data_IF_018793431404
#
_entry.id   IF_018793431404
#
_cell.length_a   1.000
_cell.length_b   1.000
_cell.length_c   1.000
_cell.angle_alpha   90.00
_cell.angle_beta   90.00
_cell.angle_gamma   90.00
#
_symmetry.space_group_name_H-M   'P 1'
#
loop_
_entity.id
_entity.type
_entity.pdbx_description
1 polymer ?
#
# COMPACT_ATOMS: atom_id res chain seq x y z
N UNK A 1 -6.37 30.87 12.68
CA UNK A 1 -5.75 30.01 12.66
C UNK A 1 -6.11 29.10 10.95
N UNK A 2 -4.94 29.38 10.00
CA UNK A 2 -5.59 28.93 8.38
C UNK A 2 -6.27 27.41 8.79
N UNK A 3 -7.60 27.59 8.45
CA UNK A 3 -8.56 26.08 8.79
C UNK A 3 -7.50 25.09 7.50
N UNK A 4 -6.86 25.19 6.79
CA UNK A 4 -5.98 24.00 5.79
C UNK A 4 -4.70 23.63 6.91
N UNK A 5 -4.45 25.02 8.06
CA UNK A 5 -3.46 24.29 9.31
C UNK A 5 -3.87 23.49 9.81
N UNK A 6 -5.59 23.55 10.26
CA UNK A 6 -6.16 22.70 11.35
C UNK A 6 -6.18 21.02 10.65
N UNK A 7 -6.89 21.00 9.48
CA UNK A 7 -6.84 19.93 8.40
C UNK A 7 -5.33 19.16 8.58
N UNK A 8 -4.57 20.06 7.93
CA UNK A 8 -2.85 19.24 8.24
C UNK A 8 -2.67 18.98 9.17
N UNK A 9 -2.64 19.99 10.79
CA UNK A 9 -2.06 19.68 11.83
C UNK A 9 -2.99 18.35 12.27
N UNK A 10 -3.89 18.04 11.87
CA UNK A 10 -4.92 16.84 12.12
C UNK A 10 -4.70 15.36 11.53
N UNK A 11 -3.95 15.30 10.41
CA UNK A 11 -3.28 14.49 9.48
C UNK A 11 -1.80 14.09 10.23
N UNK A 12 -1.12 15.57 9.97
CA UNK A 12 -0.20 14.94 10.51
C UNK A 12 -0.26 14.40 12.18
N UNK A 13 -1.07 14.94 13.22
CA UNK A 13 -0.15 14.05 14.30
C UNK A 13 -1.57 13.12 14.26
N UNK A 14 -2.10 12.08 12.92
CA UNK A 14 -2.11 10.92 12.80
C UNK A 14 -0.54 10.20 12.37
N UNK A 15 0.74 10.69 11.68
CA UNK A 15 1.88 10.18 11.26
C UNK A 15 2.65 10.87 12.46
N UNK A 16 2.51 11.64 13.18
CA UNK A 16 3.78 11.75 14.28
C UNK A 16 4.86 12.78 14.08
N UNK A 17 5.44 12.79 12.98
CA UNK A 17 6.46 13.55 12.24
C UNK A 17 5.73 14.91 11.78
N UNK A 18 6.14 16.01 12.70
CA UNK A 18 6.18 17.72 11.50
C UNK A 18 7.44 17.87 12.19
N UNK A 19 7.72 19.13 11.05
CA UNK A 19 8.98 19.30 10.60
C UNK A 19 8.80 21.05 10.56
N UNK A 20 9.59 21.85 10.75
CA UNK A 20 9.72 23.35 10.94
C UNK A 20 9.56 23.77 9.84
N UNK A 21 8.98 25.36 9.19
CA UNK A 21 9.19 25.60 7.88
C UNK A 21 10.58 26.42 7.80
N UNK A 22 11.60 26.11 6.42
CA UNK A 22 12.36 27.27 6.52
C UNK A 22 12.13 28.13 4.53
N UNK A 23 12.98 28.82 4.95
CA UNK A 23 12.71 30.33 3.93
C UNK A 23 13.27 29.79 2.55
N UNK A 24 12.76 30.66 1.23
CA UNK A 24 12.98 30.98 0.41
C UNK A 24 14.13 31.88 -0.30
N UNK A 25 14.10 31.19 -1.41
CA UNK A 25 15.33 32.08 -2.45
C UNK A 25 16.39 31.75 -3.18
N UNK A 26 17.08 31.46 -4.58
CA UNK A 26 16.57 32.39 -5.72
C UNK A 26 16.46 31.71 -6.93
N UNK A 27 16.54 32.44 -8.05
CA UNK A 27 16.24 31.41 -9.47
C UNK A 27 16.62 31.79 -10.73
N UNK A 28 17.34 30.87 -11.17
CA UNK A 28 17.95 31.02 -13.04
C UNK A 28 18.80 31.14 -13.48
N UNK A 29 18.98 30.96 -14.45
CA UNK A 29 18.50 30.36 -16.19
C UNK A 29 19.38 29.90 -16.51
N UNK A 30 18.31 29.29 -18.04
CA UNK A 30 19.17 28.10 -18.81
C UNK A 30 19.48 27.89 -20.02
N UNK A 31 20.27 27.16 -20.52
CA UNK A 31 20.44 27.12 -21.97
C UNK A 31 19.92 25.85 -22.84
N UNK A 32 19.78 26.18 -23.89
CA UNK A 32 19.47 25.03 -25.02
C UNK A 32 20.28 24.36 -25.74
N UNK A 33 20.29 23.23 -26.47
CA UNK A 33 20.94 22.70 -27.16
C UNK A 33 20.39 21.67 -28.11
N UNK A 34 19.77 21.39 -29.23
CA UNK A 34 18.92 19.79 -30.05
C UNK A 34 19.98 18.89 -30.36
N UNK A 35 19.31 17.92 -30.41
CA UNK A 35 19.21 16.75 -31.61
C UNK A 35 18.18 16.18 -31.73
N UNK A 36 17.60 15.13 -32.69
CA UNK A 36 17.01 14.16 -33.01
C UNK A 36 17.35 12.59 -33.12
N UNK A 37 16.42 11.84 -33.04
CA UNK A 37 16.06 10.76 -33.50
C UNK A 37 16.74 9.83 -33.78
N UNK A 38 16.97 8.30 -33.59
CA UNK A 38 15.99 7.13 -34.49
C UNK A 38 15.66 5.57 -33.42
N UNK A 39 15.22 5.61 -33.55
CA UNK A 39 14.65 4.24 -32.52
C UNK A 39 15.14 2.85 -33.64
N UNK A 40 14.89 1.72 -33.06
CA UNK A 40 14.78 0.03 -33.59
C UNK A 40 14.25 -0.87 -32.92
N UNK A 41 13.44 -1.42 -33.15
CA UNK A 41 12.72 -2.42 -32.75
C UNK A 41 13.23 -3.58 -31.69
N UNK A 42 12.87 -4.17 -30.48
CA UNK A 42 13.23 -6.00 -30.29
C UNK A 42 11.90 -6.30 -30.12
N UNK A 43 11.32 -7.21 -31.22
CA UNK A 43 11.15 -8.65 -30.49
C UNK A 43 10.21 -8.93 -30.18
N UNK A 44 8.96 -9.77 -29.77
CA UNK A 44 7.75 -9.90 -29.16
C UNK A 44 7.95 -11.11 -28.40
N UNK A 45 7.59 -10.73 -27.04
CA UNK A 45 7.70 -12.18 -26.17
C UNK A 45 5.69 -12.46 -26.16
N UNK A 46 5.11 -13.81 -26.15
CA UNK A 46 4.06 -13.84 -25.96
C UNK A 46 2.85 -13.30 -25.42
N UNK A 47 1.48 -13.28 -26.07
CA UNK A 47 0.62 -12.09 -25.94
C UNK A 47 0.21 -12.65 -24.43
N UNK A 48 0.14 -11.95 -23.24
CA UNK A 48 -0.56 -12.19 -21.86
C UNK A 48 -2.37 -11.89 -22.90
N UNK A 49 -3.16 -12.58 -22.02
CA UNK A 49 -4.68 -12.66 -22.29
C UNK A 49 -4.98 -10.99 -22.51
N UNK A 50 -5.01 -10.52 -23.12
CA UNK A 50 -5.24 -8.67 -22.97
C UNK A 50 -6.67 -9.13 -22.81
N UNK A 51 -7.17 -8.52 -21.79
CA UNK A 51 -8.62 -8.64 -21.26
C UNK A 51 -8.72 -6.60 -22.07
N UNK A 52 -10.47 -6.89 -22.51
CA UNK A 52 -11.02 -5.99 -23.57
C UNK A 52 -11.69 -5.28 -22.31
N UNK A 53 -11.48 -5.30 -20.89
CA UNK A 53 -12.12 -4.32 -20.21
C UNK A 53 -11.31 -3.49 -20.35
N UNK A 54 -11.68 -1.54 -20.47
CA UNK A 54 -10.89 -0.46 -20.77
C UNK A 54 -10.32 0.02 -18.90
N UNK A 55 -9.27 0.32 -18.63
CA UNK A 55 -8.15 0.81 -18.10
C UNK A 55 -9.49 2.16 -17.06
N UNK A 56 -9.87 2.00 -15.87
CA UNK A 56 -10.27 2.81 -15.23
C UNK A 56 -9.05 3.71 -14.27
N UNK A 57 -10.06 4.11 -13.27
CA UNK A 57 -9.23 5.50 -12.34
C UNK A 57 -8.46 4.50 -11.16
N UNK A 58 -9.18 3.26 -11.28
CA UNK A 58 -8.67 2.39 -9.74
C UNK A 58 -7.43 1.70 -10.53
N UNK A 59 -7.82 0.97 -11.91
CA UNK A 59 -7.05 -0.50 -12.03
C UNK A 59 -7.07 -0.56 -13.66
N UNK A 60 -5.86 -0.74 -13.85
CA UNK A 60 -5.58 -0.99 -15.36
C UNK A 60 -5.36 -2.48 -15.71
N UNK A 61 -6.56 -3.03 -16.08
CA UNK A 61 -6.65 -4.35 -16.51
C UNK A 61 -5.64 -4.86 -17.68
N UNK A 62 -5.18 -3.78 -18.49
CA UNK A 62 -4.41 -4.11 -19.70
C UNK A 62 -3.07 -4.48 -19.67
N UNK A 63 -3.03 -4.09 -17.99
CA UNK A 63 -1.04 -4.14 -18.05
C UNK A 63 -0.90 -5.20 -17.25
N UNK A 64 0.24 -5.86 -17.27
CA UNK A 64 0.35 -7.54 -16.18
C UNK A 64 1.71 -7.30 -16.88
N UNK A 65 2.52 -7.47 -15.29
CA UNK A 65 4.40 -7.93 -15.22
C UNK A 65 3.68 -9.59 -15.91
N UNK A 66 4.89 -10.01 -16.72
CA UNK A 66 4.79 -11.65 -16.62
C UNK A 66 5.79 -11.92 -15.84
N UNK A 67 5.18 -13.23 -15.54
CA UNK A 67 6.42 -14.09 -14.19
C UNK A 67 6.54 -15.43 -15.15
N UNK A 68 7.87 -16.23 -14.80
CA UNK A 68 8.41 -16.85 -15.47
C UNK A 68 7.41 -18.46 -14.28
N UNK A 69 7.29 -19.66 -15.34
CA UNK A 69 6.22 -20.23 -14.51
C UNK A 69 7.04 -20.86 -13.34
N UNK A 70 8.24 -21.21 -13.17
CA UNK A 70 9.13 -21.94 -12.13
C UNK A 70 8.42 -20.69 -10.38
N UNK A 71 8.62 -19.07 -10.57
CA UNK A 71 8.27 -18.03 -9.61
C UNK A 71 6.74 -18.49 -9.72
N UNK A 72 5.86 -18.44 -10.86
CA UNK A 72 4.51 -18.80 -10.70
C UNK A 72 4.14 -19.89 -9.67
N UNK A 73 4.56 -20.99 -9.72
CA UNK A 73 4.43 -22.03 -8.94
C UNK A 73 4.99 -22.34 -7.68
N UNK A 74 5.86 -21.82 -7.09
CA UNK A 74 6.87 -21.32 -6.03
C UNK A 74 5.61 -20.50 -5.05
N UNK A 75 5.04 -19.40 -6.06
CA UNK A 75 4.38 -17.95 -5.27
C UNK A 75 2.55 -19.38 -5.16
N UNK A 76 2.13 -20.75 -5.95
CA UNK A 76 1.56 -20.82 -5.62
C UNK A 76 1.18 -21.98 -4.26
N UNK A 77 2.34 -22.05 -4.32
CA UNK A 77 2.81 -23.39 -3.53
C UNK A 77 2.70 -22.60 -2.24
N UNK A 78 3.24 -21.66 -1.80
CA UNK A 78 3.36 -21.11 -0.80
C UNK A 78 2.31 -19.96 -0.38
N UNK A 79 1.43 -19.70 -1.70
CA UNK A 79 -0.06 -19.60 -0.96
C UNK A 79 -0.85 -20.72 -0.56
N UNK A 80 -1.12 -21.85 -1.58
CA UNK A 80 -1.21 -23.18 -0.84
C UNK A 80 -1.04 -23.51 0.76
N UNK A 81 0.30 -23.19 0.90
CA UNK A 81 0.84 -23.99 2.08
C UNK A 81 -0.16 -22.88 3.58
N UNK A 82 -1.13 -21.67 3.24
CA UNK A 82 -1.18 -20.59 3.94
C UNK A 82 -2.58 -21.46 4.26
N UNK A 83 -3.70 -21.92 5.41
CA UNK A 83 -5.20 -21.78 5.30
C UNK A 83 -5.56 -20.59 5.64
N UNK A 84 -6.53 -20.38 5.01
CA UNK A 84 -7.16 -18.72 4.96
C UNK A 84 -8.85 -19.35 5.20
N UNK A 85 -9.66 -18.75 5.80
CA UNK A 85 -11.20 -18.55 5.36
C UNK A 85 -11.64 -17.74 6.53
N UNK A 86 -12.92 -17.39 6.42
CA UNK A 86 -13.91 -16.40 6.96
C UNK A 86 -13.40 -16.16 8.73
N UNK A 87 -13.82 -17.97 9.25
CA UNK A 87 -14.23 -17.87 10.91
C UNK A 87 -12.55 -17.34 11.17
N UNK A 88 -11.67 -17.88 10.69
CA UNK A 88 -10.19 -17.82 11.32
C UNK A 88 -9.65 -16.35 11.21
N UNK A 89 -10.42 -15.65 9.86
CA UNK A 89 -9.95 -14.03 9.57
C UNK A 89 -10.83 -13.64 10.87
N UNK A 90 -12.11 -13.71 11.26
CA UNK A 90 -12.80 -13.32 12.24
C UNK A 90 -12.46 -13.15 13.69
N UNK A 91 -11.49 -14.71 13.76
CA UNK A 91 -11.06 -14.84 15.58
C UNK A 91 -9.55 -13.79 15.25
N UNK A 92 -8.74 -13.69 14.00
CA UNK A 92 -7.41 -13.30 14.07
C UNK A 92 -8.06 -11.61 14.05
N UNK A 93 -9.34 -10.92 13.71
CA UNK A 93 -9.59 -9.36 13.69
C UNK A 93 -9.73 -9.18 15.35
N UNK A 94 -10.55 -10.26 15.81
CA UNK A 94 -10.87 -9.86 17.60
C UNK A 94 -9.50 -10.43 18.50
N UNK A 95 -8.97 -10.76 18.20
CA UNK A 95 -7.62 -10.76 18.30
C UNK A 95 -6.53 -9.84 18.36
N UNK A 96 -6.26 -9.20 17.05
CA UNK A 96 -5.93 -7.92 16.72
C UNK A 96 -6.82 -6.88 17.89
N UNK A 97 -8.15 -6.50 17.53
CA UNK A 97 -8.53 -5.66 18.70
C UNK A 97 -8.76 -5.22 19.83
N UNK A 98 -8.28 -6.48 20.30
CA UNK A 98 -7.78 -7.19 21.53
C UNK A 98 -6.13 -6.17 22.02
N UNK A 99 -5.30 -6.71 21.06
CA UNK A 99 -4.42 -6.22 20.61
C UNK A 99 -4.25 -4.30 21.20
N UNK A 100 -4.92 -4.24 20.11
CA UNK A 100 -5.05 -2.77 19.93
C UNK A 100 -5.65 -1.66 21.24
N UNK A 101 -6.39 -2.60 21.88
CA UNK A 101 -7.17 -2.11 23.04
C UNK A 101 -6.41 -2.30 24.14
N UNK A 102 -5.31 -3.07 24.47
CA UNK A 102 -4.16 -3.21 25.19
C UNK A 102 -3.12 -2.34 24.76
N UNK A 103 -2.55 -2.29 24.26
CA UNK A 103 -1.66 -0.63 23.86
C UNK A 103 -2.47 0.44 23.71
N UNK A 104 -3.42 0.93 23.35
CA UNK A 104 -4.30 2.14 24.26
C UNK A 104 -4.24 2.25 25.83
N UNK A 105 -4.76 1.16 26.34
CA UNK A 105 -4.66 0.99 27.75
C UNK A 105 -3.05 1.49 28.60
N UNK A 106 -2.14 1.23 27.86
CA UNK A 106 -0.35 1.48 28.24
C UNK A 106 -0.50 2.66 27.94
N UNK A 107 -0.88 3.63 27.50
CA UNK A 107 -0.82 5.47 27.99
C UNK A 107 -1.05 5.46 29.28
N UNK A 108 -2.27 4.89 29.60
CA UNK A 108 -2.79 5.36 31.07
C UNK A 108 -1.85 4.90 32.16
N UNK A 109 -1.74 3.25 32.17
CA UNK A 109 -0.70 2.27 32.71
C UNK A 109 0.91 3.08 33.49
N UNK A 110 0.96 3.91 31.97
CA UNK A 110 2.79 4.69 31.90
C UNK A 110 2.32 6.03 32.33
N UNK A 111 1.26 6.34 32.46
CA UNK A 111 0.92 8.27 32.56
C UNK A 111 1.42 9.32 31.67
N UNK A 112 1.32 8.73 30.82
CA UNK A 112 2.00 9.43 28.95
C UNK A 112 0.85 9.77 28.37
N UNK A 113 0.96 10.11 26.99
CA UNK A 113 0.21 10.96 26.13
C UNK A 113 -0.03 9.64 25.34
N UNK A 114 -1.61 9.78 24.83
CA UNK A 114 -2.62 8.98 24.25
C UNK A 114 -1.24 8.24 22.58
N UNK A 115 -1.34 7.20 22.77
CA UNK A 115 -0.46 6.64 21.72
C UNK A 115 -1.37 6.72 20.19
N UNK A 116 -0.85 6.54 18.91
CA UNK A 116 -1.77 7.21 17.91
C UNK A 116 -1.93 5.92 17.35
N UNK A 117 -3.20 5.57 16.84
CA UNK A 117 -3.90 4.49 16.23
C UNK A 117 -2.86 3.74 15.69
N UNK A 118 -2.27 4.35 14.86
CA UNK A 118 -1.38 4.02 13.95
C UNK A 118 -0.14 3.06 15.20
N UNK A 119 -0.22 3.08 16.41
CA UNK A 119 1.11 2.05 16.77
C UNK A 119 1.14 0.77 16.99
N UNK A 120 0.26 -0.19 16.84
CA UNK A 120 -0.32 -1.60 16.08
C UNK A 120 0.39 -1.61 14.90
N UNK A 121 0.06 -0.77 14.08
CA UNK A 121 0.58 -1.64 12.51
C UNK A 121 1.92 -1.10 12.46
N UNK A 122 2.34 -0.03 13.53
CA UNK A 122 4.15 0.38 13.11
C UNK A 122 4.55 -0.73 13.75
N UNK A 123 4.19 -1.69 14.93
CA UNK A 123 4.70 -2.51 15.88
C UNK A 123 4.74 -3.98 14.72
N UNK A 124 3.35 -3.94 13.96
CA UNK A 124 3.20 -5.47 13.33
C UNK A 124 4.06 -5.21 12.16
N UNK A 125 4.59 -3.94 11.14
CA UNK A 125 4.98 -4.04 10.05
C UNK A 125 6.88 -3.87 10.70
N UNK A 126 7.45 -3.50 11.70
CA UNK A 126 8.61 -3.56 12.13
C UNK A 126 8.82 -5.05 12.70
N UNK A 127 8.19 -5.82 13.33
CA UNK A 127 8.47 -7.49 13.55
C UNK A 127 8.23 -8.02 12.76
N UNK A 128 7.71 -7.91 11.51
CA UNK A 128 7.40 -8.44 10.08
C UNK A 128 9.16 -8.06 9.16
N UNK A 129 9.90 -7.51 9.21
CA UNK A 129 11.23 -7.00 9.03
C UNK A 129 12.26 -8.21 9.66
N UNK A 130 12.40 -8.96 10.65
CA UNK A 130 13.24 -8.92 11.48
C UNK A 130 13.59 -10.94 11.35
N UNK A 131 12.16 -10.99 11.47
CA UNK A 131 11.57 -12.42 11.89
C UNK A 131 10.86 -13.36 11.22
N UNK A 132 10.97 -14.26 10.62
CA UNK A 132 9.92 -14.63 9.70
C UNK A 132 8.61 -15.03 11.06
N UNK A 133 7.43 -14.66 10.53
CA UNK A 133 6.68 -14.47 10.82
C UNK A 133 5.45 -15.76 11.00
N UNK A 134 4.70 -15.97 12.05
CA UNK A 134 4.19 -17.08 12.44
C UNK A 134 2.61 -16.96 12.32
N UNK A 135 2.11 -16.07 11.57
CA UNK A 135 0.85 -15.21 11.64
C UNK A 135 0.97 -13.78 11.15
N UNK A 136 0.41 -13.71 10.02
CA UNK A 136 0.53 -12.50 9.68
C UNK A 136 -0.03 -11.14 9.82
N UNK A 137 -0.75 -11.14 11.06
CA UNK A 137 -1.20 -10.05 11.43
C UNK A 137 -1.21 -10.13 13.17
N UNK A 138 -0.48 -11.14 13.69
CA UNK A 138 -0.35 -11.32 15.05
C UNK A 138 1.09 -11.20 15.63
N UNK A 139 1.55 -10.36 16.25
CA UNK A 139 2.82 -10.77 16.41
C UNK A 139 3.47 -11.77 17.84
N UNK A 140 4.85 -11.99 17.43
CA UNK A 140 5.22 -12.84 18.78
C UNK A 140 6.13 -12.69 19.63
N UNK A 141 6.44 -13.59 20.47
CA UNK A 141 7.72 -13.08 21.55
C UNK A 141 8.87 -12.87 20.97
N UNK A 142 9.59 -13.18 20.06
CA UNK A 142 11.00 -13.15 18.76
C UNK A 142 10.43 -11.62 18.13
N UNK A 143 9.61 -11.13 17.96
CA UNK A 143 9.20 -9.91 16.79
C UNK A 143 9.34 -8.93 17.73
N UNK A 144 10.30 -8.04 16.34
CA UNK A 144 10.86 -6.80 16.69
C UNK A 144 9.80 -5.86 17.70
N UNK A 145 9.54 -5.42 18.48
CA UNK A 145 8.67 -4.57 18.99
C UNK A 145 9.08 -2.69 19.02
N UNK A 146 10.60 -2.76 18.49
CA UNK A 146 11.10 -1.74 18.27
C UNK A 146 10.40 -0.04 17.64
N UNK A 147 9.48 -0.44 17.02
CA UNK A 147 8.13 0.72 16.54
C UNK A 147 7.55 0.91 17.70
N UNK A 148 7.01 -0.21 18.30
CA UNK A 148 6.15 0.25 19.37
C UNK A 148 6.98 1.03 20.62
N UNK A 149 8.42 0.81 20.74
CA UNK A 149 8.92 1.32 21.89
C UNK A 149 9.03 2.77 21.02
N UNK A 150 9.72 3.12 20.34
CA UNK A 150 9.87 4.14 19.70
C UNK A 150 8.19 5.33 19.55
N UNK A 151 7.04 5.10 19.08
CA UNK A 151 6.00 5.10 19.89
C UNK A 151 5.42 5.59 20.80
N UNK A 152 5.82 4.22 22.44
CA UNK A 152 5.65 4.90 23.33
C UNK A 152 6.82 6.36 23.98
N UNK A 153 7.93 6.16 23.48
CA UNK A 153 8.85 7.12 23.58
C UNK A 153 8.46 8.36 23.57
N UNK A 154 8.07 8.83 21.95
CA UNK A 154 7.11 9.78 21.41
C UNK A 154 6.03 10.18 22.22
N UNK A 155 5.55 9.18 23.03
CA UNK A 155 4.33 9.28 24.00
C UNK A 155 4.82 10.16 25.31
N UNK A 156 6.01 9.99 25.94
CA UNK A 156 6.70 10.68 26.93
C UNK A 156 7.30 9.15 27.81
N UNK A 157 6.57 8.38 27.31
CA UNK A 157 7.65 7.20 28.05
C UNK A 157 8.45 7.07 28.71
N UNK A 158 9.27 6.63 29.68
CA UNK A 158 10.69 6.67 30.42
C UNK A 158 11.42 5.59 29.53
N UNK A 159 12.95 5.41 29.35
CA UNK A 159 13.09 4.21 28.34
C UNK A 159 12.90 2.70 28.95
N UNK A 160 13.10 2.72 30.20
CA UNK A 160 12.90 1.71 31.64
C UNK A 160 11.38 1.20 31.16
N UNK A 161 10.69 2.22 31.35
CA UNK A 161 8.70 2.36 31.20
C UNK A 161 8.45 1.80 29.94
N UNK A 162 9.25 2.22 28.74
CA UNK A 162 8.35 1.78 27.60
C UNK A 162 9.06 0.39 27.18
N UNK A 163 10.40 0.07 27.36
CA UNK A 163 11.22 -1.51 27.21
C UNK A 163 10.07 -2.30 28.10
N UNK A 164 9.75 -1.68 29.51
CA UNK A 164 9.20 -3.01 30.27
C UNK A 164 7.78 -3.58 29.84
N UNK A 165 6.83 -1.80 29.16
CA UNK A 165 5.73 -2.17 28.67
C UNK A 165 5.68 -3.00 27.33
N UNK A 166 6.75 -3.05 26.45
CA UNK A 166 6.78 -3.57 25.31
C UNK A 166 6.79 -5.05 25.48
N UNK A 167 7.81 -5.35 26.33
CA UNK A 167 7.93 -6.68 26.52
C UNK A 167 6.50 -7.45 27.45
N UNK A 168 6.06 -6.92 28.16
CA UNK A 168 4.46 -7.57 28.67
C UNK A 168 3.58 -7.87 27.16
N UNK A 169 3.63 -6.73 26.36
CA UNK A 169 2.31 -6.75 25.02
C UNK A 169 2.60 -7.57 24.57
N UNK A 170 4.39 -7.92 24.40
CA UNK A 170 5.05 -9.05 23.36
C UNK A 170 4.53 -10.16 23.77
N UNK A 171 4.62 -10.45 25.14
CA UNK A 171 4.06 -11.72 25.59
C UNK A 171 2.70 -11.89 25.86
N UNK A 172 1.84 -11.22 25.95
CA UNK A 172 0.24 -11.06 25.95
C UNK A 172 0.67 -11.59 24.37
N UNK A 173 1.04 -11.11 23.51
CA UNK A 173 0.26 -10.96 22.02
C UNK A 173 1.17 -12.79 21.86
N UNK A 174 2.17 -13.27 22.50
CA UNK A 174 2.16 -14.82 22.29
C UNK A 174 1.27 -15.49 23.05
N UNK A 175 0.84 -15.21 23.87
CA UNK A 175 -0.49 -16.20 24.55
C UNK A 175 -1.60 -15.78 24.36
N UNK A 176 -1.39 -14.49 23.19
CA UNK A 176 -2.94 -14.81 22.15
C UNK A 176 -2.62 -15.38 20.92
N UNK A 177 -1.45 -15.66 20.46
CA UNK A 177 -1.28 -16.21 18.95
C UNK A 177 -1.22 -17.66 19.42
N UNK A 178 -0.92 -18.13 20.80
CA UNK A 178 -1.35 -19.93 21.16
C UNK A 178 -2.47 -20.41 21.28
N UNK A 179 -3.25 -19.09 21.65
CA UNK A 179 -4.84 -19.56 22.04
C UNK A 179 -5.18 -19.44 20.52
N UNK A 180 -4.91 -18.07 19.67
CA UNK A 180 -5.72 -18.55 18.71
C UNK A 180 -4.76 -19.67 17.82
N UNK A 181 -3.83 -20.60 17.55
CA UNK A 181 -2.92 -21.68 17.14
C UNK A 181 -4.49 -22.68 17.82
N UNK A 182 -4.30 -22.62 18.47
CA UNK A 182 -5.32 -24.10 19.48
C UNK A 182 -6.88 -24.42 18.48
N UNK A 183 -7.27 -22.99 18.05
CA UNK A 183 -8.72 -23.00 18.07
C UNK A 183 -8.98 -23.65 16.17
N UNK A 184 -9.90 -24.77 16.51
CA UNK A 184 -10.05 -25.15 15.05
C UNK A 184 -11.14 -24.32 14.27
N UNK A 185 -11.06 -24.11 13.34
CA UNK A 185 -11.39 -22.50 12.74
C UNK A 185 -12.44 -23.92 11.71
N UNK A 186 -12.63 -24.75 11.40
CA UNK A 186 -13.78 -25.32 10.57
C UNK A 186 -15.17 -24.50 10.03
N UNK A 187 -14.71 -24.72 8.77
CA UNK A 187 -15.89 -23.72 7.48
C UNK A 187 -17.06 -24.90 7.92
N UNK A 188 -18.12 -24.07 9.15
CA UNK A 188 -18.85 -24.77 9.02
C UNK A 188 -19.95 -25.02 7.89
N UNK A 189 -20.62 -26.69 7.95
CA UNK A 189 -20.88 -26.84 6.73
C UNK A 189 -22.06 -25.73 6.05
N UNK A 190 -22.82 -25.10 6.61
CA UNK A 190 -23.61 -24.59 6.19
C UNK A 190 -23.50 -22.78 5.93
N UNK A 191 -22.49 -22.64 6.41
CA UNK A 191 -21.85 -20.99 6.83
C UNK A 191 -21.71 -20.69 5.35
N UNK A 192 -21.89 -20.10 4.77
CA UNK A 192 -21.02 -19.33 3.27
C UNK A 192 -21.47 -18.04 3.65
N UNK A 193 -20.61 -16.93 2.69
CA UNK A 193 -20.77 -15.43 2.87
C UNK A 193 -21.86 -15.24 2.10
N UNK A 194 -22.51 -14.71 2.52
CA UNK A 194 -23.73 -13.75 1.78
C UNK A 194 -23.12 -12.13 1.10
N UNK A 195 -23.28 -12.24 -0.40
CA UNK A 195 -23.18 -10.29 -0.35
C UNK A 195 -24.52 -9.70 -0.87
N UNK A 196 -24.84 -8.56 -0.57
CA UNK A 196 -25.91 -8.04 -0.37
C UNK A 196 -25.50 -6.53 -1.65
N UNK A 197 -26.74 -5.71 -1.86
CA UNK A 197 -26.47 -4.45 -2.50
C UNK A 197 -26.97 -4.33 -1.13
N UNK A 198 -26.29 -2.83 -1.09
CA UNK A 198 -26.30 -1.83 -0.54
C UNK A 198 -26.73 -0.24 -1.15
N UNK A 199 -27.15 0.76 -0.61
CA UNK A 199 -27.18 2.00 -0.95
C UNK A 199 -25.71 2.55 -0.98
N UNK A 200 -26.31 4.04 -2.30
CA UNK A 200 -24.94 4.60 -2.33
C UNK A 200 -23.60 3.70 -3.01
N UNK A 201 -23.81 2.73 -4.05
CA UNK A 201 -23.01 2.03 -4.71
C UNK A 201 -22.32 1.00 -4.07
N UNK A 202 -22.62 0.81 -2.81
CA UNK A 202 -21.87 -0.17 -1.82
C UNK A 202 -22.48 -1.52 -2.16
N UNK A 203 -21.57 -2.68 -1.77
CA UNK A 203 -21.43 -3.90 -1.85
C UNK A 203 -21.24 -4.53 0.05
N UNK A 204 -22.24 -5.28 0.27
CA UNK A 204 -22.14 -5.74 1.82
C UNK A 204 -21.72 -7.16 1.37
N UNK A 205 -20.58 -7.79 2.39
CA UNK A 205 -20.49 -9.12 2.32
C UNK A 205 -20.83 -9.06 3.79
N UNK A 206 -21.18 -10.67 4.29
CA UNK A 206 -21.72 -10.99 5.69
C UNK A 206 -21.13 -12.58 6.10
N UNK A 207 -20.49 -12.56 7.33
CA UNK A 207 -20.06 -14.14 7.24
C UNK A 207 -20.56 -14.10 9.16
N UNK A 208 -21.65 -14.93 9.31
CA UNK A 208 -22.02 -15.02 10.65
C UNK A 208 -22.97 -13.68 11.06
N UNK A 209 -22.13 -13.14 12.50
CA UNK A 209 -22.24 -11.56 12.89
C UNK A 209 -21.50 -10.27 12.32
N UNK A 210 -20.30 -10.78 11.87
CA UNK A 210 -19.62 -9.74 10.66
C UNK A 210 -19.65 -9.77 9.45
N UNK A 211 -19.51 -7.94 9.30
CA UNK A 211 -19.55 -8.24 8.24
C UNK A 211 -18.39 -6.58 7.26
N UNK A 212 -18.35 -6.53 6.11
CA UNK A 212 -17.44 -6.22 5.42
C UNK A 212 -18.15 -5.10 4.55
N UNK A 213 -17.70 -4.18 4.05
CA UNK A 213 -18.43 -2.97 2.94
C UNK A 213 -17.00 -2.62 1.46
N UNK A 214 -17.54 -2.54 0.54
CA UNK A 214 -16.89 -2.10 -0.58
C UNK A 214 -17.31 -1.61 -1.63
N UNK A 215 -17.39 -0.56 -2.34
CA UNK A 215 -18.18 0.39 -3.85
C UNK A 215 -17.80 -0.88 -4.42
N UNK A 216 -19.05 -0.71 -5.32
CA UNK A 216 -19.73 -1.55 -6.25
C UNK A 216 -18.30 -1.79 -7.27
N UNK A 217 -17.60 -0.39 -8.04
CA UNK A 217 -16.71 -0.61 -8.34
C UNK A 217 -15.37 -1.19 -7.91
N UNK A 218 -14.77 -1.41 -6.78
CA UNK A 218 -13.98 -2.01 -6.00
C UNK A 218 -14.29 -3.94 -6.05
N UNK A 219 -15.58 -3.97 -6.01
CA UNK A 219 -16.05 -5.24 -5.95
C UNK A 219 -15.95 -5.84 -7.36
N UNK A 220 -16.33 -4.74 -8.43
CA UNK A 220 -15.95 -5.80 -10.12
C UNK A 220 -14.38 -5.79 -10.51
N UNK A 221 -13.66 -4.81 -9.80
CA UNK A 221 -12.38 -5.10 -9.47
C UNK A 221 -11.62 -6.28 -9.28
N UNK A 222 -12.17 -6.47 -8.35
CA UNK A 222 -11.42 -7.58 -6.97
C UNK A 222 -11.96 -8.94 -8.17
N UNK A 223 -13.75 -8.91 -8.50
CA UNK A 223 -13.87 -10.26 -9.38
C UNK A 223 -12.96 -10.57 -10.75
N UNK A 224 -12.55 -9.52 -11.18
CA UNK A 224 -11.79 -9.29 -12.67
C UNK A 224 -10.79 -10.04 -12.45
N UNK A 225 -9.93 -9.74 -11.28
CA UNK A 225 -8.78 -10.00 -10.99
C UNK A 225 -9.13 -11.43 -10.46
N UNK A 226 -9.65 -12.01 -9.92
CA UNK A 226 -9.95 -13.54 -9.17
C UNK A 226 -10.25 -14.10 -10.57
N UNK A 227 -10.76 -13.76 -11.32
CA UNK A 227 -11.46 -14.42 -12.38
C UNK A 227 -10.34 -14.78 -13.29
N UNK A 228 -9.20 -13.80 -13.50
CA UNK A 228 -7.47 -13.99 -14.41
C UNK A 228 -6.98 -14.91 -13.42
N UNK A 229 -7.31 -14.87 -12.45
CA UNK A 229 -6.42 -16.20 -11.82
C UNK A 229 -6.89 -17.30 -11.99
N UNK A 230 -8.35 -17.77 -12.37
CA UNK A 230 -8.51 -19.02 -12.56
C UNK A 230 -8.36 -18.86 -14.15
N UNK A 231 -7.84 -18.24 -15.08
CA UNK A 231 -7.23 -18.27 -15.91
C UNK A 231 -8.33 -17.72 -17.42
N UNK A 232 -9.68 -17.42 -16.35
CA UNK A 232 -10.51 -16.63 -17.31
C UNK A 232 -10.85 -15.53 -18.23
N UNK A 233 -11.33 -15.36 -19.33
CA UNK A 233 -11.57 -14.15 -19.73
C UNK A 233 -12.71 -13.18 -19.58
N UNK A 234 -12.79 -12.11 -19.43
CA UNK A 234 -13.52 -10.90 -18.60
C UNK A 234 -13.68 -10.51 -17.78
N UNK A 235 -14.86 -9.99 -16.81
CA UNK A 235 -15.15 -9.80 -15.64
C UNK A 235 -15.35 -10.53 -14.47
N UNK A 236 -14.90 -12.01 -14.86
CA UNK A 236 -16.14 -12.97 -13.87
C UNK A 236 -17.17 -12.96 -13.48
N UNK A 237 -17.98 -12.37 -14.53
CA UNK A 237 -19.61 -12.65 -14.37
C UNK A 237 -20.20 -14.44 -14.62
N UNK A 238 -19.53 -14.99 -15.34
CA UNK A 238 -19.47 -15.89 -16.02
C UNK A 238 -19.06 -17.07 -15.01
N UNK A 239 -18.57 -16.91 -13.65
CA UNK A 239 -18.35 -18.10 -12.94
C UNK A 239 -19.03 -19.08 -12.48
N UNK A 240 -18.53 -20.00 -12.09
CA UNK A 240 -19.10 -21.25 -11.95
C UNK A 240 -20.15 -21.20 -10.40
N UNK A 241 -20.73 -21.50 -9.66
CA UNK A 241 -21.28 -21.37 -8.81
C UNK A 241 -20.41 -21.37 -7.81
N UNK A 242 -19.66 -22.64 -7.31
CA UNK A 242 -18.50 -23.16 -6.88
C UNK A 242 -17.20 -21.76 -6.99
N UNK A 243 -16.89 -21.24 -7.98
CA UNK A 243 -15.68 -20.28 -7.62
C UNK A 243 -16.29 -19.18 -7.22
N UNK A 244 -17.62 -18.79 -7.62
CA UNK A 244 -18.27 -17.68 -6.97
C UNK A 244 -18.23 -17.69 -5.59
N UNK A 245 -19.03 -18.31 -5.31
CA UNK A 245 -18.55 -18.77 -3.40
C UNK A 245 -17.37 -18.87 -2.93
N UNK A 246 -15.94 -19.17 -3.85
CA UNK A 246 -14.58 -19.08 -3.36
C UNK A 246 -14.15 -17.63 -3.29
N UNK A 247 -14.19 -17.11 -4.14
CA UNK A 247 -14.44 -15.68 -4.99
C UNK A 247 -15.02 -14.64 -3.62
N UNK A 248 -15.84 -15.22 -3.33
CA UNK A 248 -16.98 -14.33 -1.75
C UNK A 248 -16.13 -14.47 -0.66
N UNK A 249 -15.64 -15.66 -0.84
CA UNK A 249 -14.64 -16.06 0.74
C UNK A 249 -13.38 -15.45 0.51
N UNK A 250 -12.87 -15.77 -0.44
CA UNK A 250 -11.43 -15.02 -0.31
C UNK A 250 -12.03 -13.13 -0.60
N UNK A 251 -12.74 -12.73 -0.98
CA UNK A 251 -13.11 -11.47 -1.06
C UNK A 251 -13.32 -11.03 0.59
N UNK A 252 -13.94 -11.88 1.23
CA UNK A 252 -14.34 -11.55 2.62
C UNK A 252 -12.92 -11.46 3.57
N UNK A 253 -12.43 -12.53 3.32
CA UNK A 253 -11.32 -12.96 3.89
C UNK A 253 -10.49 -11.23 3.97
N UNK A 254 -10.14 -11.32 2.26
CA UNK A 254 -9.02 -9.86 2.12
C UNK A 254 -9.53 -8.66 3.05
N UNK A 255 -10.84 -8.32 2.61
CA UNK A 255 -11.46 -7.14 3.28
C UNK A 255 -11.03 -6.83 5.02
N UNK A 256 -11.62 -8.27 5.66
CA UNK A 256 -11.37 -8.22 6.83
C UNK A 256 -9.59 -8.37 7.56
N UNK A 257 -9.10 -8.92 6.59
CA UNK A 257 -7.63 -8.71 6.77
C UNK A 257 -6.86 -7.44 6.60
N UNK A 258 -7.21 -6.68 5.67
CA UNK A 258 -7.34 -5.27 5.72
C UNK A 258 -7.99 -4.25 6.87
N UNK A 259 -8.88 -4.58 7.21
CA UNK A 259 -10.04 -3.88 8.36
C UNK A 259 -9.38 -3.90 9.53
N UNK A 260 -9.24 -5.15 9.83
CA UNK A 260 -8.20 -5.50 11.08
C UNK A 260 -7.37 -4.41 10.92
N UNK A 261 -6.57 -3.80 9.84
CA UNK A 261 -5.47 -2.70 9.88
C UNK A 261 -6.37 -1.24 9.92
N UNK A 262 -5.93 -0.09 10.74
CA UNK A 262 -6.52 0.27 10.50
C UNK A 262 -5.90 1.38 9.14
N UNK A 263 -4.94 1.23 8.81
CA UNK A 263 -4.69 1.04 7.51
C UNK A 263 -4.71 2.34 6.15
N UNK A 264 -5.29 3.24 6.70
CA UNK A 264 -5.75 4.17 5.93
C UNK A 264 -4.45 5.49 5.95
N UNK A 265 -3.86 5.47 6.97
CA UNK A 265 -2.81 5.89 7.40
C UNK A 265 -1.18 6.76 6.71
N UNK A 266 -1.10 4.78 6.60
CA UNK A 266 0.00 4.81 6.11
C UNK A 266 1.16 4.98 4.83
N UNK A 267 0.21 4.64 4.12
CA UNK A 267 0.31 4.54 2.16
C UNK A 267 -0.55 5.21 2.11
N UNK A 268 -0.81 5.92 1.02
CA UNK A 268 -1.64 6.58 -0.37
C UNK A 268 -0.98 6.27 -1.95
N UNK A 269 -1.99 5.31 -2.65
CA UNK A 269 -1.51 4.98 -3.68
C UNK A 269 -1.39 6.58 -4.55
N UNK A 270 -0.47 6.45 -5.71
CA UNK A 270 -0.71 7.14 -6.93
C UNK A 270 -1.54 7.61 -7.47
N UNK A 271 -1.98 8.39 -8.32
CA UNK A 271 -2.99 8.32 -8.83
C UNK A 271 -2.69 8.06 -10.54
N UNK A 272 -3.98 7.64 -10.97
CA UNK A 272 -3.89 7.05 -12.66
C UNK A 272 -3.04 7.93 -13.21
N UNK A 273 -3.02 9.12 -13.22
CA UNK A 273 -1.93 9.99 -14.36
C UNK A 273 -0.37 9.84 -14.15
N UNK A 274 -0.10 9.91 -12.85
CA UNK A 274 1.54 9.45 -12.16
C UNK A 274 1.86 8.12 -12.97
N UNK A 275 0.56 7.13 -12.42
CA UNK A 275 1.25 5.76 -13.29
C UNK A 275 1.12 5.13 -14.96
N UNK A 276 0.25 6.51 -15.17
CA UNK A 276 0.10 6.46 -16.77
C UNK A 276 1.38 6.89 -17.01
N UNK A 277 1.87 7.79 -16.73
CA UNK A 277 3.56 8.60 -16.90
C UNK A 277 4.80 7.44 -16.70
N UNK A 278 4.23 7.23 -15.55
CA UNK A 278 5.29 5.95 -15.21
C UNK A 278 5.60 4.60 -16.35
N UNK A 279 3.98 4.02 -16.55
CA UNK A 279 4.37 3.11 -17.78
C UNK A 279 4.72 3.96 -19.11
N UNK A 280 4.12 4.82 -19.67
CA UNK A 280 4.67 5.48 -20.84
C UNK A 280 6.12 5.54 -21.10
N UNK A 281 6.76 6.17 -19.77
CA UNK A 281 8.31 6.69 -19.85
C UNK A 281 9.12 5.87 -19.45
N UNK A 282 8.91 4.49 -18.86
CA UNK A 282 9.75 3.52 -18.02
C UNK A 282 9.43 2.20 -17.82
N UNK A 283 8.13 1.80 -19.03
CA UNK A 283 7.90 0.69 -18.87
C UNK A 283 7.37 0.44 -17.41
N UNK A 284 6.87 0.74 -16.12
CA UNK A 284 6.68 0.61 -15.29
C UNK A 284 5.26 0.01 -14.78
N UNK A 285 5.51 -1.44 -15.05
CA UNK A 285 4.04 -2.88 -14.60
C UNK A 285 3.83 -2.98 -13.46
N UNK A 286 4.87 -2.97 -12.47
CA UNK A 286 4.15 -3.35 -11.25
C UNK A 286 4.62 -2.49 -9.75
N UNK A 287 4.07 -2.49 -9.04
CA UNK A 287 4.07 -1.86 -7.90
C UNK A 287 4.79 -3.12 -6.73
N UNK A 288 5.78 -2.24 -6.02
CA UNK A 288 6.44 -3.24 -5.03
C UNK A 288 5.61 -2.81 -3.72
N UNK A 289 4.79 -2.31 -3.36
CA UNK A 289 3.79 -1.99 -2.37
C UNK A 289 2.64 -1.50 -2.46
N UNK A 290 1.50 -2.35 -2.76
CA UNK A 290 0.51 -2.40 -2.95
C UNK A 290 -0.66 -3.56 -2.12
N UNK A 291 -1.87 -3.41 -2.40
CA UNK A 291 -2.89 -4.18 -2.30
C UNK A 291 -4.22 -5.00 -2.99
N UNK A 292 -4.47 -5.47 -3.12
CA UNK A 292 -5.67 -5.76 -4.08
C UNK A 292 -6.96 -4.60 -4.15
N UNK A 293 -6.99 -4.25 -3.13
CA UNK A 293 -7.40 -2.57 -2.86
C UNK A 293 -7.08 -1.72 -2.98
N UNK A 294 -5.62 -1.12 -3.37
CA UNK A 294 -5.35 -0.10 -4.17
C UNK A 294 -4.35 -0.08 -5.05
N UNK A 295 -3.57 -1.30 -6.03
CA UNK A 295 -3.15 -1.74 -7.01
C UNK A 295 -3.70 -1.12 -8.46
N UNK A 296 -2.84 -0.67 -9.03
CA UNK A 296 -2.75 -0.06 -10.45
C UNK A 296 -2.73 -1.35 -11.44
N UNK A 297 -1.90 -2.22 -11.10
CA UNK A 297 -0.96 -3.52 -12.33
C UNK A 297 -2.04 -4.82 -11.82
N UNK A 298 -2.03 -5.59 -12.48
CA UNK A 298 -2.57 -7.19 -12.54
C UNK A 298 -1.34 -7.96 -11.87
N UNK A 299 0.27 -7.19 -11.49
CA UNK A 299 0.75 -7.95 -10.37
C UNK A 299 1.62 -6.88 -10.12
N UNK A 300 1.73 -7.40 -7.96
CA UNK A 300 2.05 -6.50 -7.05
C UNK A 300 2.47 -7.23 -6.28
N UNK A 301 3.41 -6.75 -5.44
CA UNK A 301 3.72 -7.14 -4.24
C UNK A 301 3.08 -6.62 -2.80
N UNK A 302 2.33 -7.59 -2.00
CA UNK A 302 1.60 -7.03 -0.92
C UNK A 302 2.24 -8.19 0.14
N UNK A 303 2.05 -7.41 1.38
CA UNK A 303 2.31 -7.92 2.32
C UNK A 303 1.42 -9.39 3.16
N UNK A 304 0.16 -9.39 2.07
CA UNK A 304 -0.43 -10.66 2.47
C UNK A 304 -1.00 -11.58 2.06
N UNK A 305 0.74 -12.64 1.44
CA UNK A 305 0.65 -13.44 0.39
C UNK A 305 -0.82 -14.44 0.40
N UNK A 306 -1.08 -15.06 1.71
CA UNK A 306 -2.32 -15.75 1.61
C UNK A 306 -3.20 -15.62 1.58
N UNK A 307 -4.17 -14.01 1.63
CA UNK A 307 -4.97 -13.63 1.23
C UNK A 307 -4.75 -12.94 -0.18
N UNK A 308 -3.84 -12.24 -0.48
CA UNK A 308 -3.56 -11.57 -1.60
C UNK A 308 -3.52 -12.24 -3.20
N UNK A 309 -2.73 -13.26 -3.16
CA UNK A 309 -2.77 -14.17 -3.96
C UNK A 309 -3.77 -14.08 -4.72
N UNK A 310 -4.85 -14.66 -4.67
CA UNK A 310 -6.43 -14.99 -5.11
C UNK A 310 -6.49 -13.36 -6.14
N UNK A 311 -5.65 -12.52 -6.23
CA UNK A 311 -6.03 -11.36 -6.49
C UNK A 311 -4.88 -10.74 -6.98
N UNK A 312 -3.87 -11.83 -7.70
CA UNK A 312 -2.80 -11.13 -8.65
C UNK A 312 -1.37 -10.74 -7.62
N UNK A 313 -1.41 -10.67 -6.48
CA UNK A 313 -0.23 -10.92 -5.49
C UNK A 313 1.26 -11.65 -5.78
N UNK A 314 2.08 -11.10 -5.45
CA UNK A 314 3.14 -12.38 -5.80
C UNK A 314 4.01 -12.29 -4.46
N UNK A 315 2.98 -11.36 -2.90
CA UNK A 315 3.98 -11.80 -1.76
C UNK A 315 4.23 -10.36 -1.29
N UNK A 316 5.23 -10.64 0.03
CA UNK A 316 6.48 -9.57 0.11
C UNK A 316 7.46 -9.16 -0.83
N UNK A 317 7.53 -7.72 -1.02
CA UNK A 317 8.70 -7.01 -1.86
C UNK A 317 10.01 -7.35 -1.20
N UNK A 318 9.98 -7.93 0.12
CA UNK A 318 11.54 -8.13 0.49
C UNK A 318 11.48 -10.15 0.62
N UNK A 319 10.76 -10.86 -0.30
CA UNK A 319 11.16 -12.05 -1.01
C UNK A 319 10.94 -11.88 -2.41
N UNK A 320 10.68 -10.81 -2.85
CA UNK A 320 10.39 -10.62 -4.38
C UNK A 320 12.04 -10.00 -4.94
N UNK A 321 12.68 -11.15 -6.21
CA UNK A 321 14.15 -10.74 -6.45
C UNK A 321 14.04 -11.14 -7.78
N UNK A 322 13.80 -9.73 -8.66
CA UNK A 322 13.66 -9.62 -9.92
C UNK A 322 15.08 -8.93 -10.35
N UNK A 323 15.42 -9.61 -11.61
CA UNK A 323 16.65 -9.19 -12.56
C UNK A 323 16.90 -8.34 -13.48
N UNK A 324 15.68 -7.90 -13.94
CA UNK A 324 15.24 -7.10 -14.64
C UNK A 324 13.82 -6.34 -14.97
N UNK A 325 13.71 -4.93 -15.06
CA UNK A 325 12.18 -4.48 -15.05
C UNK A 325 11.97 -2.95 -14.40
N UNK A 326 11.32 -2.57 -14.50
CA UNK A 326 10.72 -1.44 -14.07
C UNK A 326 9.61 -1.26 -13.02
N UNK A 327 9.92 -0.42 -11.81
CA UNK A 327 9.11 -1.27 -10.74
C UNK A 327 8.54 0.40 -9.76
N UNK A 328 7.35 0.10 -9.60
CA UNK A 328 7.15 1.90 -8.74
C UNK A 328 7.19 1.28 -7.02
N UNK A 329 7.60 1.65 -6.17
CA UNK A 329 8.02 1.53 -4.79
C UNK A 329 7.25 2.17 -3.99
N UNK A 330 5.97 2.35 -3.29
CA UNK A 330 5.51 3.72 -2.59
C UNK A 330 5.67 2.78 -1.49
N UNK A 331 6.49 2.25 -0.25
CA UNK A 331 6.08 2.07 0.79
C UNK A 331 5.35 2.85 2.09
N UNK A 332 4.86 1.46 3.07
CA UNK A 332 4.18 2.39 4.15
C UNK A 332 5.41 3.35 4.83
N UNK A 333 4.81 4.51 4.83
CA UNK A 333 5.58 5.20 5.84
C UNK A 333 6.36 5.27 7.09
N UNK A 334 7.16 4.30 7.58
CA UNK A 334 7.60 3.82 8.45
C UNK A 334 8.95 3.43 7.81
N UNK A 335 10.04 4.56 9.00
CA UNK A 335 11.23 4.67 8.38
C UNK A 335 12.20 3.64 8.04
N UNK A 336 11.85 2.21 9.01
CA UNK A 336 12.63 1.25 9.18
C UNK A 336 11.89 0.38 7.39
N UNK A 337 10.82 0.32 7.59
CA UNK A 337 10.55 -0.75 6.58
C UNK A 337 10.99 -0.07 4.83
N UNK A 338 11.29 1.57 4.74
CA UNK A 338 11.94 2.35 3.54
C UNK A 338 13.62 2.19 3.86
N UNK A 339 13.91 2.03 4.83
CA UNK A 339 15.51 1.74 5.47
C UNK A 339 15.09 0.17 4.73
N UNK A 340 14.61 -0.81 4.92
CA UNK A 340 14.63 -2.13 4.53
C UNK A 340 14.79 -2.15 3.37
N UNK A 341 13.19 -1.51 2.12
CA UNK A 341 13.57 -1.11 1.07
C UNK A 341 14.60 -0.81 0.33
N UNK A 342 15.67 0.32 0.81
CA UNK A 342 16.80 0.86 -0.15
C UNK A 342 17.62 -0.16 -0.14
N UNK A 343 17.74 -1.13 0.79
CA UNK A 343 18.94 -2.19 1.08
C UNK A 343 18.71 -3.31 0.27
N UNK A 344 17.09 -3.69 -0.20
CA UNK A 344 16.72 -4.63 -0.52
C UNK A 344 16.78 -4.46 -2.22
N UNK A 345 16.71 -2.89 -2.82
CA UNK A 345 16.92 -2.57 -3.93
C UNK A 345 18.44 -2.81 -4.28
N UNK A 346 19.18 -2.29 -3.69
CA UNK A 346 20.70 -2.29 -3.31
C UNK A 346 21.21 -3.50 -3.58
N UNK A 347 20.74 -4.55 -2.79
CA UNK A 347 20.92 -5.69 -3.65
C UNK A 347 20.62 -6.17 -4.87
N UNK A 348 19.60 -6.18 -5.42
CA UNK A 348 18.91 -6.06 -6.57
C UNK A 348 19.57 -5.85 -7.59
N UNK A 349 19.88 -4.14 -7.66
CA UNK A 349 20.84 -3.76 -8.78
C UNK A 349 21.77 -4.06 -8.72
N UNK A 350 22.51 -4.67 -7.31
CA UNK A 350 23.79 -5.19 -7.69
C UNK A 350 24.31 -6.50 -8.55
N UNK A 351 22.98 -7.39 -8.23
CA UNK A 351 22.82 -8.30 -8.82
C UNK A 351 22.31 -8.55 -10.02
N UNK A 352 21.44 -7.51 -10.19
CA UNK A 352 20.52 -7.36 -11.83
C UNK A 352 21.86 -7.52 -12.98
N UNK A 353 21.58 -8.51 -14.21
CA UNK A 353 22.06 -9.14 -14.89
C UNK A 353 21.17 -8.49 -16.17
N UNK A 354 19.80 -7.89 -15.96
CA UNK A 354 19.22 -6.81 -17.15
C UNK A 354 19.25 -5.41 -16.61
N UNK A 355 18.43 -4.49 -17.57
CA UNK A 355 18.08 -3.22 -17.05
C UNK A 355 16.73 -3.30 -15.44
N UNK A 356 17.39 -3.08 -14.45
CA UNK A 356 16.61 -3.07 -13.45
C UNK A 356 16.23 -1.35 -13.19
N UNK A 357 15.29 -1.02 -12.66
CA UNK A 357 14.80 0.33 -12.34
C UNK A 357 13.60 0.16 -11.24
N UNK A 358 13.80 1.29 -10.38
CA UNK A 358 13.05 1.57 -9.13
C UNK A 358 12.81 3.09 -9.36
N UNK A 359 11.28 3.45 -9.23
CA UNK A 359 11.30 4.73 -9.05
C UNK A 359 9.82 4.75 -8.11
N UNK A 360 11.21 5.39 -6.88
CA UNK A 360 10.80 5.56 -5.33
C UNK A 360 10.05 6.68 -4.68
N UNK A 361 9.04 6.41 -4.34
CA UNK A 361 8.33 7.76 -3.78
C UNK A 361 7.78 7.81 -2.28
N UNK A 362 8.60 8.59 -1.80
CA UNK A 362 8.52 8.27 -0.21
C UNK A 362 8.29 10.11 0.37
N UNK A 363 8.28 10.20 1.71
CA UNK A 363 8.42 11.51 2.14
C UNK A 363 9.46 12.14 2.13
N UNK A 364 9.27 13.20 2.20
CA UNK A 364 10.95 14.04 2.24
C UNK A 364 11.29 14.09 3.56
N UNK A 365 11.50 12.96 4.58
CA UNK A 365 12.06 12.66 5.81
C UNK A 365 13.49 12.80 5.42
N UNK A 366 14.54 14.03 5.38
CA UNK A 366 15.97 14.33 5.32
C UNK A 366 16.64 13.57 6.64
N UNK A 367 16.27 13.04 7.72
CA UNK A 367 16.58 13.17 8.39
C UNK A 367 16.86 11.64 8.70
N UNK A 368 16.22 10.46 7.88
CA UNK A 368 16.02 8.94 8.09
C UNK A 368 17.12 8.74 7.15
N UNK A 369 17.45 7.18 7.80
CA UNK A 369 18.92 6.66 7.18
C UNK A 369 18.54 6.35 5.70
N UNK A 370 16.96 5.70 5.44
CA UNK A 370 16.51 5.44 4.29
C UNK A 370 16.32 6.37 3.04
N UNK A 371 15.91 7.69 3.39
CA UNK A 371 16.00 8.59 2.61
C UNK A 371 17.50 9.30 2.29
N UNK A 372 18.33 9.41 3.19
CA UNK A 372 19.66 9.66 3.39
C UNK A 372 20.50 8.39 2.17
N UNK A 373 19.85 7.47 2.44
CA UNK A 373 20.49 6.45 1.53
C UNK A 373 20.05 6.89 0.18
N UNK A 374 19.02 6.58 0.15
CA UNK A 374 18.43 6.79 -1.61
C UNK A 374 18.89 8.14 -2.26
N UNK A 375 19.15 9.06 -1.54
CA UNK A 375 19.36 10.18 -2.20
C UNK A 375 20.99 10.33 -2.39
N UNK A 376 21.92 9.69 -1.30
CA UNK A 376 23.12 9.43 -1.95
C UNK A 376 23.68 8.03 -2.67
N UNK A 377 22.92 7.22 -2.84
CA UNK A 377 23.22 6.02 -3.65
C UNK A 377 23.70 6.18 -5.13
N UNK A 378 24.59 5.72 -5.50
CA UNK A 378 25.25 5.53 -6.93
C UNK A 378 24.31 5.32 -7.93
N UNK A 379 23.10 4.42 -7.48
CA UNK A 379 21.99 4.22 -8.75
C UNK A 379 21.27 5.33 -8.43
N UNK A 380 21.29 6.08 -7.47
CA UNK A 380 20.15 7.54 -7.94
C UNK A 380 20.57 8.20 -8.85
N UNK A 381 19.63 8.69 -9.98
CA UNK A 381 20.57 9.23 -11.48
C UNK A 381 19.66 10.84 -10.88
N UNK A 382 18.53 10.89 -10.30
CA UNK A 382 18.06 12.14 -10.06
C UNK A 382 16.72 11.72 -8.91
N UNK A 383 16.87 13.19 -7.88
CA UNK A 383 15.68 13.33 -6.90
C UNK A 383 14.76 14.57 -7.47
N UNK A 384 13.37 14.43 -7.37
CA UNK A 384 12.61 14.91 -7.66
C UNK A 384 11.82 15.19 -6.46
N UNK A 385 12.14 16.67 -5.83
CA UNK A 385 11.03 16.83 -4.98
C UNK A 385 9.94 17.66 -5.07
N UNK A 386 8.62 16.95 -4.90
CA UNK A 386 7.42 17.80 -5.01
C UNK A 386 6.53 18.08 -3.96
N UNK A 387 6.46 19.73 -3.41
CA UNK A 387 6.46 20.16 -2.53
C UNK A 387 4.83 19.92 -1.56
N UNK A 388 4.61 19.71 -0.52
CA UNK A 388 3.62 19.70 -0.03
C UNK A 388 2.44 20.90 -0.63
N UNK A 389 1.32 20.46 -0.51
CA UNK A 389 0.51 21.64 -0.98
C UNK A 389 0.16 21.24 -2.55
N UNK A 390 1.18 20.89 -3.42
CA UNK A 390 1.14 21.10 -4.81
C UNK A 390 0.89 20.29 -5.52
N UNK A 391 0.82 18.40 -4.66
CA UNK A 391 0.38 17.43 -4.96
C UNK A 391 -0.71 16.33 -4.26
N UNK A 392 -0.97 15.46 -4.66
CA UNK A 392 -2.19 14.56 -4.07
C UNK A 392 -1.99 12.89 -4.32
N UNK A 393 -2.63 12.38 -3.80
CA UNK A 393 -2.94 10.89 -3.73
C UNK A 393 -4.22 10.42 -3.62
N UNK A 394 -4.38 8.94 -3.79
CA UNK A 394 -5.64 8.07 -3.88
C UNK A 394 -5.90 8.19 -2.57
N UNK A 395 -7.26 8.54 -1.65
CA UNK A 395 -7.16 8.14 -0.21
C UNK A 395 -7.10 6.61 0.21
N UNK A 396 -6.41 6.44 1.50
CA UNK A 396 -6.42 5.20 1.90
C UNK A 396 -7.81 4.52 2.19
N UNK A 397 -8.14 3.58 2.22
CA UNK A 397 -9.46 3.11 2.31
C UNK A 397 -10.61 3.61 1.13
N UNK A 398 -9.73 3.87 0.16
CA UNK A 398 -10.59 4.09 -1.14
C UNK A 398 -11.73 2.64 -1.75
N UNK A 399 -11.24 1.59 -1.03
CA UNK A 399 -12.90 0.94 -1.41
C UNK A 399 -13.79 1.44 -1.23
N UNK A 400 -13.78 2.02 0.54
CA UNK A 400 -15.26 2.31 1.18
C UNK A 400 -15.48 4.19 1.24
N UNK A 401 -14.59 4.63 1.25
CA UNK A 401 -15.07 6.44 1.08
C UNK A 401 -15.38 6.78 -0.26
N UNK A 402 -15.93 7.91 -0.02
CA UNK A 402 -16.72 8.43 -0.78
C UNK A 402 -15.90 9.40 -2.02
N UNK A 403 -14.77 9.86 -1.05
CA UNK A 403 -13.49 10.70 -1.43
C UNK A 403 -12.38 9.83 -1.85
N UNK A 404 -12.06 10.02 -3.19
CA UNK A 404 -11.22 9.00 -3.78
C UNK A 404 -9.72 9.86 -2.99
N UNK A 405 -9.75 11.21 -3.23
CA UNK A 405 -8.40 12.18 -3.78
C UNK A 405 -7.88 12.61 -2.06
N UNK A 406 -6.78 12.83 -1.64
CA UNK A 406 -6.60 13.35 -0.26
C UNK A 406 -5.24 14.37 -1.03
N UNK A 407 -4.81 15.34 -0.76
CA UNK A 407 -3.67 16.72 -0.41
C UNK A 407 -2.62 15.50 0.09
N UNK A 408 -1.29 15.83 -0.27
CA UNK A 408 0.00 14.89 0.33
C UNK A 408 -0.02 16.35 1.79
N UNK A 409 0.35 15.52 2.70
CA UNK A 409 0.22 16.06 4.13
C UNK A 409 1.79 16.49 4.60
N UNK A 410 3.13 15.88 3.75
CA UNK A 410 4.37 15.99 3.55
C UNK A 410 4.90 16.59 2.11
N UNK A 411 5.83 17.19 2.13
CA UNK A 411 6.87 17.08 0.70
C UNK A 411 6.98 15.36 0.18
N UNK A 412 6.94 15.62 -0.86
CA UNK A 412 7.22 13.68 -1.51
C UNK A 412 8.53 14.32 -2.19
N UNK A 413 9.69 13.04 -2.08
CA UNK A 413 10.72 12.97 -3.12
C UNK A 413 10.22 11.35 -3.64
N UNK A 414 10.71 12.01 -5.17
CA UNK A 414 10.53 11.00 -5.82
C UNK A 414 11.86 10.61 -6.06
N UNK A 415 13.06 9.20 -6.13
CA UNK A 415 14.18 9.20 -6.64
C UNK A 415 13.83 8.06 -7.99
N UNK A 416 15.12 8.05 -8.56
CA UNK A 416 15.19 7.39 -9.75
C UNK A 416 16.12 6.25 -9.87
N UNK A 417 15.98 5.19 -9.55
CA UNK A 417 17.27 4.31 -9.01
C UNK A 417 17.30 3.11 -10.21
N UNK A 418 18.49 3.52 -11.07
CA UNK A 418 18.67 2.64 -12.25
C UNK A 418 20.40 1.87 -12.09
N UNK A 419 20.09 0.79 -12.86
CA UNK A 419 21.36 0.34 -13.30
C UNK A 419 21.81 0.83 -14.19
N UNK A 420 22.84 0.58 -15.20
CA UNK A 420 23.72 1.05 -16.14
C UNK A 420 22.84 1.20 -17.21
N UNK A 421 22.54 -0.29 -17.37
CA UNK A 421 21.28 -0.74 -18.50
C UNK A 421 20.36 -0.01 -18.61
N UNK A 422 19.28 0.01 -17.12
CA UNK A 422 18.00 0.93 -17.37
C UNK A 422 18.56 2.07 -17.18
N UNK A 423 19.41 3.20 -16.96
CA UNK A 423 19.95 4.43 -17.82
C UNK A 423 19.69 4.40 -19.50
N UNK A 424 20.52 3.20 -19.69
CA UNK A 424 20.42 3.58 -21.57
C UNK A 424 18.37 3.39 -22.34
N UNK A 425 17.78 2.48 -21.50
CA UNK A 425 16.26 1.87 -21.90
C UNK A 425 15.13 2.70 -21.05
N UNK A 426 15.49 3.85 -20.30
CA UNK A 426 14.51 4.26 -19.27
C UNK A 426 15.38 5.56 -19.30
N UNK A 427 16.00 5.95 -19.76
CA UNK A 427 16.69 7.30 -19.30
C UNK A 427 15.75 8.45 -18.75
N UNK A 428 15.99 9.07 -17.82
CA UNK A 428 15.32 10.36 -17.03
C UNK A 428 15.61 11.80 -17.61
N UNK A 429 14.35 12.04 -18.26
CA UNK A 429 14.43 13.40 -18.66
C UNK A 429 14.06 14.62 -18.46
N UNK A 430 14.19 15.99 -18.81
CA UNK A 430 13.30 16.54 -17.98
C UNK A 430 12.20 16.65 -18.22
N UNK A 431 11.61 15.91 -19.50
CA UNK A 431 10.42 15.73 -20.19
C UNK A 431 9.62 14.87 -18.96
N UNK A 432 10.73 13.90 -19.39
CA UNK A 432 9.65 13.17 -17.83
C UNK A 432 9.24 13.06 -16.66
N UNK A 433 10.26 14.06 -16.37
CA UNK A 433 10.52 14.54 -14.91
C UNK A 433 8.98 15.49 -14.62
N UNK A 434 8.94 16.34 -15.36
CA UNK A 434 8.38 17.57 -15.68
C UNK A 434 6.62 17.07 -15.76
N UNK A 435 6.45 15.78 -16.82
CA UNK A 435 5.50 15.36 -16.85
C UNK A 435 5.02 14.72 -15.56
N UNK A 436 5.70 13.41 -15.00
CA UNK A 436 5.27 13.35 -13.48
C UNK A 436 5.01 13.97 -12.06
N UNK A 437 5.78 15.57 -12.44
CA UNK A 437 5.55 16.43 -11.81
C UNK A 437 3.99 16.55 -11.90
N UNK A 438 3.54 17.51 -12.83
CA UNK A 438 2.47 17.59 -13.45
C UNK A 438 1.60 16.51 -12.87
N UNK A 439 1.94 15.28 -13.21
CA UNK A 439 0.68 14.41 -13.23
C UNK A 439 0.22 14.18 -11.34
N UNK A 440 1.43 14.43 -10.42
CA UNK A 440 1.19 14.57 -9.19
C UNK A 440 0.11 15.68 -8.62
N UNK A 441 -0.32 16.69 -9.54
CA UNK A 441 -1.71 17.50 -9.42
C UNK A 441 -2.61 16.99 -8.40
N UNK A 442 -3.20 17.58 -7.29
CA UNK A 442 -3.93 17.54 -6.68
C UNK A 442 -5.14 16.98 -7.30
N UNK A 443 -5.92 16.45 -7.27
CA UNK A 443 -7.33 16.41 -7.62
C UNK A 443 -8.33 16.71 -6.56
N UNK A 444 -8.08 16.89 -5.34
CA UNK A 444 -8.87 17.03 -4.17
C UNK A 444 -9.80 17.88 -4.16
N UNK A 445 -9.18 19.28 -4.80
CA UNK A 445 -10.57 20.49 -4.92
C UNK A 445 -11.56 19.87 -5.84
N UNK A 446 -11.16 19.59 -7.06
CA UNK A 446 -12.24 19.16 -7.79
C UNK A 446 -13.28 18.42 -7.45
N UNK A 447 -12.45 17.49 -6.92
CA UNK A 447 -13.74 15.77 -6.58
C UNK A 447 -14.52 16.60 -5.18
N UNK A 448 -14.59 17.28 -4.48
CA UNK A 448 -15.15 17.89 -3.75
C UNK A 448 -16.06 19.27 -3.68
N UNK A 449 -15.62 19.82 -4.67
CA UNK A 449 -16.06 20.99 -5.56
C UNK A 449 -17.50 19.87 -6.23
N UNK A 450 -17.17 18.82 -6.54
CA UNK A 450 -18.30 18.08 -7.38
C UNK A 450 -19.03 17.81 -6.68
N UNK A 451 -18.64 16.91 -5.75
CA UNK A 451 -20.01 16.42 -4.17
C UNK A 451 -20.34 17.31 -3.45
N UNK A 452 -20.14 18.66 -4.17
CA UNK A 452 -20.71 19.98 -3.45
C UNK A 452 -20.46 19.71 -1.89
N UNK A 453 -19.05 19.29 -1.52
CA UNK A 453 -18.70 19.08 -0.07
C UNK A 453 -18.04 20.50 0.43
N UNK A 454 -18.27 21.06 1.22
CA UNK A 454 -18.18 22.40 1.68
C UNK A 454 -16.37 22.05 2.00
N UNK A 455 -15.57 23.38 1.85
CA UNK A 455 -14.33 23.09 2.57
C UNK A 455 -13.69 22.52 4.39
N UNK A 456 -15.40 22.65 4.78
CA UNK A 456 -15.12 21.97 6.37
C UNK A 456 -15.31 20.59 6.38
N UNK A 457 -16.21 19.62 5.21
CA UNK A 457 -16.79 18.28 4.99
C UNK A 457 -18.49 18.90 5.38
N UNK A 458 -18.80 19.66 5.56
CA UNK A 458 -20.60 20.11 5.63
C UNK A 458 -21.54 19.82 4.43
N UNK A 459 -22.13 19.21 4.47
CA UNK A 459 -23.59 19.33 3.07
C UNK A 459 -23.86 21.04 2.70
N UNK A 460 -24.01 21.32 1.92
CA UNK A 460 -25.41 22.72 1.75
C UNK A 460 -26.38 22.20 1.77
N UNK A 461 -27.06 22.67 3.43
CA UNK A 461 -28.63 21.95 3.11
C UNK A 461 -28.99 23.29 1.87
N UNK A 462 -29.72 22.61 1.19
CA UNK A 462 -30.32 23.19 0.58
C UNK A 462 -31.29 24.09 1.01
N UNK A 463 -32.00 25.73 0.87
CA UNK A 463 -32.87 25.83 1.02
C UNK A 463 -33.99 25.44 0.37
N UNK A 464 -35.32 24.84 1.00
CA UNK A 464 -36.29 23.92 0.28
C UNK A 464 -37.00 25.30 -0.02
N UNK A 465 -37.26 25.24 -1.54
CA UNK A 465 -38.77 25.69 -2.34
C UNK A 465 -39.96 25.22 -1.38
#
# INVERSE_FOLDING_TARGET
MDPLEAILASMASATGNASPPKSKDDAAPASKSTSKKRERECETLPASPSSSTPPSGIWNPQQQMLLDAAALRQLEDAARARSVNPAMEIARQQTVRALCNKIRRASEDLGIGKLPNAAYETWQFTSQLTVKELDPLIPHAGSDYSGLFEELRKAGATKSGATKKCKELTRESERMLRRFGQQDFVAGKKKKVHVAAAEDDVRQLSYGNSTVKLSTAHFAKLREMYARKLGMSGDGSSMTPKHQRSFESALFCLLLRYDSLDGGGFQAALNEKCFDVLLKGFDCKMECFASPLNCRYSRFCSAFLDTDFAFGSVGSFFDFSPRSGCFEANPPFIPKVIKRMADHMTALLNAADGPLAFIVIIPAWQDTEGWQQLNASRYNQTHLLVPQKQHGYCEGKQQIRKTRWRIASFDTSVFFWQNSKACNKWPVTEEKLESLKSAFKSKQADERDALGLRKSGKRVRSAKD
#
